data_IF_192593867684
#
_entry.id   IF_192593867684
#
_cell.length_a   1.000
_cell.length_b   1.000
_cell.length_c   1.000
_cell.angle_alpha   90.00
_cell.angle_beta   90.00
_cell.angle_gamma   90.00
#
_symmetry.space_group_name_H-M   'P 1'
#
loop_
_entity.id
_entity.type
_entity.pdbx_description
1 polymer ?
#
# COMPACT_ATOMS: atom_id res chain seq x y z
N UNK A 1 16.66 -17.54 11.85
CA UNK A 1 15.43 -16.93 12.12
C UNK A 1 14.97 -16.01 12.41
N UNK A 2 14.72 -14.72 11.58
CA UNK A 2 14.37 -13.42 12.44
C UNK A 2 13.13 -12.98 12.67
N UNK A 3 12.45 -12.62 13.57
CA UNK A 3 11.05 -12.35 13.44
C UNK A 3 10.91 -10.54 12.74
N UNK A 4 9.92 -10.54 11.93
CA UNK A 4 9.78 -9.38 11.20
C UNK A 4 9.45 -8.23 12.26
N UNK A 5 9.87 -6.99 12.02
CA UNK A 5 10.30 -5.92 11.98
C UNK A 5 10.85 -4.95 11.67
N UNK A 6 10.85 -3.63 12.17
CA UNK A 6 11.54 -2.64 11.27
C UNK A 6 13.32 -2.90 11.27
N UNK A 7 13.45 -3.39 12.24
CA UNK A 7 15.35 -3.54 11.81
C UNK A 7 15.64 -4.87 11.35
N UNK A 8 14.42 -5.99 11.25
CA UNK A 8 14.57 -7.17 10.43
C UNK A 8 14.15 -6.64 9.07
N UNK A 9 13.56 -5.99 9.04
CA UNK A 9 13.35 -5.41 6.99
C UNK A 9 14.61 -4.27 6.81
N UNK A 10 15.06 -3.48 7.36
CA UNK A 10 16.20 -2.81 6.73
C UNK A 10 17.19 -4.31 6.82
N UNK A 11 17.64 -4.93 7.50
CA UNK A 11 18.74 -6.43 7.08
C UNK A 11 18.31 -6.97 6.56
N UNK A 12 17.16 -6.76 5.93
CA UNK A 12 16.36 -8.11 4.97
C UNK A 12 17.15 -7.75 3.30
N UNK A 13 16.85 -6.34 3.41
CA UNK A 13 17.39 -5.54 1.87
C UNK A 13 18.52 -5.43 2.16
N UNK A 14 19.47 -5.41 2.85
CA UNK A 14 21.33 -5.32 2.74
C UNK A 14 20.91 -6.82 2.59
N UNK A 15 20.85 -7.48 3.52
CA UNK A 15 21.22 -9.36 3.25
C UNK A 15 21.23 -9.75 1.55
N UNK A 16 19.46 -9.06 0.99
CA UNK A 16 19.60 -9.33 -0.38
C UNK A 16 20.79 -8.61 -1.39
N UNK A 17 20.91 -7.28 -1.10
CA UNK A 17 21.95 -6.85 -1.65
C UNK A 17 23.44 -7.41 -1.75
N UNK A 18 23.52 -7.89 -0.67
CA UNK A 18 24.72 -8.79 -0.01
C UNK A 18 24.57 -10.19 -0.81
N UNK A 19 23.75 -10.42 -1.88
CA UNK A 19 23.54 -11.74 -2.46
C UNK A 19 23.06 -13.05 -1.64
N UNK A 20 22.07 -12.66 -0.01
CA UNK A 20 22.13 -13.76 0.99
C UNK A 20 20.65 -13.95 0.20
N UNK A 21 20.13 -15.42 -0.10
CA UNK A 21 18.64 -16.07 -0.03
C UNK A 21 18.05 -15.62 1.06
N UNK A 22 17.00 -15.35 1.15
CA UNK A 22 16.16 -14.82 2.04
C UNK A 22 15.05 -15.77 1.81
N UNK A 23 14.33 -16.58 2.49
CA UNK A 23 12.44 -16.84 2.73
C UNK A 23 12.05 -15.83 3.72
N UNK A 24 10.60 -15.71 3.79
CA UNK A 24 9.36 -15.33 4.57
C UNK A 24 8.86 -16.54 4.46
N UNK A 25 8.28 -16.43 5.75
CA UNK A 25 6.87 -17.26 6.56
C UNK A 25 5.63 -16.66 6.34
N UNK A 26 5.29 -17.21 5.41
CA UNK A 26 3.53 -16.59 5.39
C UNK A 26 2.25 -16.88 6.71
N UNK A 27 2.65 -17.46 7.54
CA UNK A 27 1.98 -17.81 8.66
C UNK A 27 2.97 -17.89 10.23
N UNK A 28 1.83 -18.00 10.83
CA UNK A 28 3.32 -18.11 12.05
C UNK A 28 3.50 -19.85 12.69
N UNK A 29 4.36 -19.93 12.98
CA UNK A 29 5.04 -21.31 13.39
C UNK A 29 5.53 -21.31 14.83
N UNK A 30 5.75 -22.48 15.56
CA UNK A 30 6.35 -23.08 16.58
C UNK A 30 7.79 -23.78 16.26
N UNK A 31 9.17 -23.43 16.69
CA UNK A 31 10.22 -24.45 16.55
C UNK A 31 10.89 -23.96 17.60
N UNK A 32 11.24 -24.81 18.43
CA UNK A 32 12.36 -24.76 19.81
C UNK A 32 11.63 -24.66 20.81
N UNK A 33 10.27 -24.30 20.98
CA UNK A 33 9.30 -23.95 21.90
C UNK A 33 9.35 -22.57 21.85
N UNK A 34 9.15 -22.01 20.97
CA UNK A 34 9.10 -20.36 20.28
C UNK A 34 8.16 -20.36 19.37
N UNK A 35 7.28 -19.36 19.71
CA UNK A 35 6.37 -18.98 18.52
C UNK A 35 7.20 -17.61 17.69
N UNK A 36 7.08 -17.88 16.50
CA UNK A 36 7.45 -17.08 15.54
C UNK A 36 6.42 -16.42 14.71
N UNK A 37 6.32 -15.29 14.77
CA UNK A 37 4.95 -14.79 13.35
C UNK A 37 5.11 -14.65 11.99
N UNK A 38 4.27 -14.15 11.17
CA UNK A 38 4.64 -14.41 9.78
C UNK A 38 5.54 -13.36 9.76
N UNK A 39 5.61 -13.49 8.34
CA UNK A 39 6.62 -12.85 7.83
C UNK A 39 8.22 -12.57 8.43
N UNK A 40 8.46 -13.79 9.19
CA UNK A 40 9.53 -14.13 9.97
C UNK A 40 10.80 -14.89 8.90
N UNK A 41 11.63 -13.93 8.92
CA UNK A 41 12.93 -13.87 7.87
C UNK A 41 14.01 -15.52 7.85
N UNK A 42 13.84 -16.37 7.35
CA UNK A 42 14.53 -17.27 7.14
C UNK A 42 15.67 -17.27 6.40
N UNK A 43 17.01 -17.69 6.74
CA UNK A 43 18.48 -17.75 5.87
C UNK A 43 18.45 -19.28 6.32
N UNK A 44 18.78 -19.68 5.13
CA UNK A 44 19.41 -21.42 5.38
C UNK A 44 20.95 -21.16 4.81
N UNK A 45 21.54 -22.54 6.04
CA UNK A 45 22.99 -22.49 5.60
C UNK A 45 23.25 -23.08 4.18
N UNK A 46 22.33 -24.18 3.56
CA UNK A 46 22.39 -24.44 1.99
C UNK A 46 21.77 -23.99 1.20
N UNK A 47 21.26 -22.56 1.36
CA UNK A 47 21.43 -21.42 0.20
C UNK A 47 21.87 -20.62 0.46
N UNK A 48 23.22 -20.07 1.16
CA UNK A 48 24.02 -18.99 1.30
C UNK A 48 25.00 -19.84 1.64
N UNK A 49 25.62 -20.84 1.99
CA UNK A 49 27.21 -21.25 2.17
C UNK A 49 27.78 -20.84 3.55
N UNK A 50 28.79 -21.45 3.85
CA UNK A 50 29.10 -21.60 5.07
C UNK A 50 29.82 -20.25 5.82
N UNK A 51 30.17 -19.13 5.13
CA UNK A 51 29.89 -17.41 6.01
C UNK A 51 29.05 -16.95 6.07
N UNK A 52 27.26 -17.69 5.73
CA UNK A 52 26.29 -16.92 6.14
C UNK A 52 26.34 -16.14 7.96
N UNK A 53 26.89 -17.59 8.35
CA UNK A 53 26.52 -16.62 9.90
C UNK A 53 27.34 -15.69 10.30
N UNK A 54 28.97 -15.34 9.56
CA UNK A 54 29.43 -14.30 9.82
C UNK A 54 28.83 -13.11 9.31
N UNK A 55 28.48 -12.84 8.06
CA UNK A 55 27.85 -11.79 7.06
C UNK A 55 26.54 -11.30 7.73
N UNK A 56 25.72 -12.32 8.17
CA UNK A 56 23.96 -12.35 8.51
C UNK A 56 24.70 -11.48 10.22
N UNK A 57 25.44 -12.03 10.86
CA UNK A 57 26.22 -11.16 11.80
C UNK A 57 26.60 -9.99 12.04
N UNK A 58 26.91 -9.10 11.05
CA UNK A 58 27.33 -8.01 10.83
C UNK A 58 26.10 -7.50 10.19
N UNK A 59 25.01 -7.64 9.49
CA UNK A 59 24.24 -7.13 9.04
C UNK A 59 22.94 -6.76 9.98
N UNK A 60 22.70 -7.65 11.31
CA UNK A 60 22.15 -8.26 12.07
C UNK A 60 22.45 -7.42 13.36
N UNK A 61 23.99 -6.91 13.65
CA UNK A 61 24.61 -5.60 14.65
C UNK A 61 24.19 -4.27 14.00
N UNK A 62 24.73 -3.96 12.98
CA UNK A 62 24.33 -2.78 11.93
C UNK A 62 22.92 -2.82 12.28
N UNK A 63 21.60 -3.56 12.19
CA UNK A 63 20.62 -3.14 12.44
C UNK A 63 19.58 -3.30 13.69
N UNK A 64 20.60 -3.66 14.82
CA UNK A 64 20.03 -4.36 15.91
C UNK A 64 19.16 -4.92 16.12
N UNK A 65 19.25 -5.96 15.14
CA UNK A 65 18.54 -7.24 15.20
C UNK A 65 19.37 -8.60 15.30
N UNK A 66 18.44 -9.21 16.15
CA UNK A 66 19.24 -10.93 17.08
C UNK A 66 18.71 -12.09 16.32
N UNK A 67 19.62 -12.21 15.21
CA UNK A 67 18.99 -13.71 14.28
C UNK A 67 19.33 -14.75 15.68
N UNK A 68 18.09 -15.40 15.55
CA UNK A 68 17.76 -16.95 16.55
C UNK A 68 18.54 -17.89 15.82
N UNK A 69 19.62 -19.13 15.72
CA UNK A 69 19.89 -20.05 15.46
C UNK A 69 18.84 -21.16 15.80
N UNK A 70 18.73 -21.76 14.62
CA UNK A 70 18.02 -23.11 14.78
C UNK A 70 18.69 -24.19 14.35
N UNK A 71 19.05 -25.24 14.98
CA UNK A 71 19.53 -26.75 14.47
C UNK A 71 18.49 -27.69 13.89
N UNK A 72 17.06 -27.46 13.91
CA UNK A 72 16.17 -28.44 13.49
C UNK A 72 14.84 -27.48 13.08
N UNK A 73 14.96 -28.10 11.66
CA UNK A 73 13.86 -27.79 10.44
C UNK A 73 12.39 -28.26 11.06
N UNK A 74 12.30 -29.05 12.12
CA UNK A 74 11.10 -29.91 12.52
C UNK A 74 10.42 -28.84 13.38
N UNK A 75 8.72 -28.67 13.00
CA UNK A 75 7.87 -27.32 13.44
C UNK A 75 6.81 -28.33 14.64
N UNK A 76 6.87 -27.60 15.64
CA UNK A 76 5.80 -28.28 16.64
C UNK A 76 4.30 -27.72 16.41
N UNK A 77 3.99 -26.71 15.82
CA UNK A 77 2.94 -25.88 15.20
C UNK A 77 2.73 -25.19 14.66
N UNK A 78 1.74 -25.13 13.32
CA UNK A 78 1.92 -24.25 12.24
C UNK A 78 2.52 -24.48 10.96
N UNK A 79 3.03 -23.53 10.09
CA UNK A 79 3.61 -23.82 9.24
C UNK A 79 5.01 -24.60 9.16
N UNK A 80 5.45 -25.48 8.28
CA UNK A 80 6.32 -26.46 7.92
C UNK A 80 7.75 -25.52 6.95
N UNK A 81 9.01 -25.05 7.87
CA UNK A 81 9.75 -24.12 7.58
C UNK A 81 10.16 -24.69 5.92
N UNK A 82 9.92 -25.91 5.50
CA UNK A 82 10.11 -26.63 4.04
C UNK A 82 8.68 -26.84 2.89
N UNK A 83 7.75 -26.20 3.52
CA UNK A 83 6.31 -26.58 3.16
C UNK A 83 6.32 -25.28 1.55
N UNK A 84 5.24 -25.23 0.80
CA UNK A 84 4.66 -23.94 -0.07
C UNK A 84 4.60 -22.58 0.47
N UNK A 85 4.07 -22.71 1.65
CA UNK A 85 3.96 -21.05 2.32
C UNK A 85 4.97 -20.74 2.79
N UNK A 86 6.18 -20.74 1.89
CA UNK A 86 7.42 -20.27 2.18
C UNK A 86 7.85 -19.03 0.80
N UNK A 87 7.67 -17.69 0.44
CA UNK A 87 8.17 -17.04 -0.13
C UNK A 87 9.52 -16.97 -0.07
N UNK A 88 10.17 -16.79 -1.21
CA UNK A 88 11.45 -16.48 -1.32
C UNK A 88 11.12 -15.02 -2.26
N UNK A 89 12.35 -14.18 -1.24
CA UNK A 89 12.63 -12.87 -1.74
C UNK A 89 13.39 -12.67 -2.42
N UNK A 90 13.14 -11.60 -3.81
CA UNK A 90 14.44 -11.10 -4.32
C UNK A 90 14.59 -10.03 -3.60
N UNK A 91 15.94 -9.11 -3.95
CA UNK A 91 15.98 -7.48 -4.22
C UNK A 91 15.01 -7.43 -5.41
N UNK A 92 13.98 -6.39 -4.76
CA UNK A 92 13.21 -5.99 -5.43
C UNK A 92 14.01 -4.84 -6.46
N UNK A 93 13.48 -4.57 -7.73
CA UNK A 93 14.09 -3.52 -8.65
C UNK A 93 12.94 -2.11 -8.40
N UNK A 94 13.34 -1.32 -7.62
CA UNK A 94 12.15 -0.43 -7.24
C UNK A 94 12.11 0.84 -8.51
N UNK A 95 11.11 1.08 -9.23
CA UNK A 95 10.42 2.00 -9.75
C UNK A 95 9.99 3.58 -9.48
N UNK A 96 10.10 4.25 -9.08
CA UNK A 96 10.00 5.36 -8.60
C UNK A 96 9.12 6.64 -9.41
N UNK A 97 7.80 6.63 -9.40
CA UNK A 97 7.43 8.14 -10.47
C UNK A 97 7.53 9.62 -9.45
N UNK A 98 8.34 10.47 -10.66
CA UNK A 98 8.09 11.55 -9.84
C UNK A 98 8.23 12.12 -11.04
N UNK A 99 7.85 13.72 -10.64
CA UNK A 99 7.86 15.34 -11.44
C UNK A 99 6.42 14.66 -12.18
N UNK A 100 6.01 16.34 -12.16
CA UNK A 100 4.30 16.22 -12.66
C UNK A 100 3.46 15.15 -13.16
N UNK A 101 2.48 14.23 -13.05
CA UNK A 101 1.08 14.82 -12.07
C UNK A 101 1.71 14.65 -10.52
N UNK A 102 2.39 13.59 -9.90
CA UNK A 102 3.26 13.63 -8.55
C UNK A 102 3.65 14.92 -8.22
N UNK A 103 2.91 15.01 -6.49
CA UNK A 103 3.05 15.53 -5.74
C UNK A 103 4.89 15.75 -5.29
N UNK A 104 4.97 16.26 -5.31
CA UNK A 104 6.54 16.49 -4.76
C UNK A 104 7.19 16.48 -3.17
N UNK A 105 6.23 16.27 -2.22
CA UNK A 105 6.40 16.18 -1.11
C UNK A 105 5.97 14.81 -1.00
N UNK A 106 4.77 13.66 -1.75
CA UNK A 106 5.36 12.33 -1.55
C UNK A 106 6.17 11.77 -2.50
N UNK A 107 6.31 12.29 -3.10
CA UNK A 107 7.70 11.50 -3.69
C UNK A 107 8.99 11.53 -3.17
N UNK A 108 8.99 12.92 -2.88
CA UNK A 108 10.11 13.07 -1.80
C UNK A 108 10.31 12.32 -0.73
N UNK A 109 9.08 12.33 0.33
CA UNK A 109 9.11 11.17 1.40
C UNK A 109 9.17 9.88 1.08
N UNK A 110 8.76 9.33 -0.26
CA UNK A 110 8.76 8.05 -0.54
C UNK A 110 10.22 7.38 -0.52
N UNK A 111 10.80 8.83 -0.94
CA UNK A 111 12.27 8.41 -2.00
C UNK A 111 13.33 8.31 -0.70
N UNK A 112 12.79 8.90 0.47
CA UNK A 112 13.60 9.37 1.69
C UNK A 112 13.61 8.34 2.23
N UNK A 113 11.84 7.44 2.51
CA UNK A 113 12.13 6.75 3.57
C UNK A 113 13.01 5.47 3.09
N UNK A 114 12.64 4.83 1.05
CA UNK A 114 13.50 3.56 0.31
C UNK A 114 14.97 4.46 0.96
N UNK A 115 15.49 5.34 0.32
CA UNK A 115 16.80 5.22 0.24
C UNK A 115 17.54 5.45 1.58
N UNK A 116 16.78 6.18 2.33
CA UNK A 116 17.59 6.58 3.70
C UNK A 116 17.04 6.20 4.70
N UNK A 117 15.92 5.26 5.21
CA UNK A 117 15.32 4.51 6.28
C UNK A 117 15.56 3.27 5.88
N UNK A 118 15.48 2.59 4.78
CA UNK A 118 15.60 1.00 4.12
C UNK A 118 17.36 0.88 4.13
N UNK A 119 17.67 1.81 3.23
CA UNK A 119 18.86 1.79 2.05
C UNK A 119 18.02 1.08 1.30
N UNK A 120 16.89 0.87 0.23
CA UNK A 120 16.29 0.03 -0.63
C UNK A 120 16.60 1.14 -2.23
N UNK A 121 17.51 0.66 -3.09
CA UNK A 121 18.08 1.23 -4.33
C UNK A 121 16.31 1.66 -5.18
N UNK A 122 16.46 2.90 -5.32
CA UNK A 122 15.52 3.47 -6.36
C UNK A 122 16.07 3.69 -7.54
N UNK A 123 15.12 3.52 -8.68
CA UNK A 123 15.38 3.95 -9.44
C UNK A 123 13.76 5.03 -9.77
N UNK A 124 14.46 6.13 -10.16
CA UNK A 124 13.27 7.74 -10.15
C UNK A 124 12.60 7.69 -12.08
N UNK A 125 11.87 7.58 -12.03
CA UNK A 125 11.47 8.56 -13.42
C UNK A 125 10.27 9.66 -13.54
N UNK A 126 10.60 10.20 -14.53
CA UNK A 126 9.78 11.51 -14.57
C UNK A 126 7.93 10.77 -15.31
N UNK A 127 7.05 10.98 -15.16
CA UNK A 127 6.01 10.76 -15.26
C UNK A 127 5.69 10.87 -16.69
N UNK A 128 6.47 11.62 -17.63
CA UNK A 128 6.60 12.29 -18.98
C UNK A 128 7.14 10.99 -19.89
N UNK A 129 8.10 9.98 -19.07
CA UNK A 129 9.21 9.09 -19.69
C UNK A 129 8.31 8.34 -19.22
N UNK A 130 7.68 7.73 -18.30
CA UNK A 130 7.06 6.38 -18.14
C UNK A 130 6.31 5.61 -18.89
N UNK A 131 6.17 6.28 -20.29
CA UNK A 131 5.33 5.50 -21.47
C UNK A 131 6.63 5.07 -22.26
N UNK A 132 7.95 5.39 -22.08
CA UNK A 132 9.28 4.98 -22.84
C UNK A 132 9.87 3.84 -22.08
N UNK A 133 9.48 3.74 -21.31
CA UNK A 133 10.66 2.94 -20.11
C UNK A 133 9.91 1.02 -20.55
N UNK A 134 10.87 0.29 -20.38
CA UNK A 134 10.38 -1.09 -20.19
C UNK A 134 10.48 -1.55 -18.60
N UNK A 135 9.04 -1.41 -18.30
CA UNK A 135 8.40 -2.10 -16.95
C UNK A 135 8.89 -3.43 -16.81
N UNK A 136 9.57 -4.00 -17.63
CA UNK A 136 9.91 -5.56 -17.66
C UNK A 136 11.48 -5.53 -16.51
N UNK A 137 11.75 -4.73 -17.16
CA UNK A 137 13.51 -4.21 -16.26
C UNK A 137 13.05 -4.06 -14.50
N UNK A 138 11.98 -3.71 -14.12
CA UNK A 138 11.30 -3.64 -12.27
C UNK A 138 10.31 -4.28 -11.92
N UNK A 139 10.80 -4.46 -10.77
CA UNK A 139 9.65 -5.83 -9.99
C UNK A 139 8.57 -4.64 -9.33
N UNK A 140 8.96 -3.33 -9.22
CA UNK A 140 7.72 -2.59 -8.05
C UNK A 140 7.84 -1.36 -9.11
N UNK A 141 6.31 -0.74 -9.39
CA UNK A 141 6.54 0.67 -9.38
C UNK A 141 5.67 1.73 -8.29
N UNK A 142 6.37 2.44 -8.01
CA UNK A 142 5.56 3.16 -7.00
C UNK A 142 5.05 4.37 -7.54
N UNK A 143 3.48 4.82 -7.73
CA UNK A 143 3.16 5.82 -7.82
C UNK A 143 2.57 6.85 -6.52
N UNK A 144 3.67 8.09 -6.51
CA UNK A 144 3.16 8.95 -5.40
C UNK A 144 1.90 9.75 -5.50
N UNK A 145 1.37 10.05 -4.20
CA UNK A 145 0.29 11.04 -4.61
C UNK A 145 -0.12 11.69 -5.84
N UNK A 146 -1.01 12.26 -6.30
CA UNK A 146 -0.90 12.70 -7.55
C UNK A 146 -2.05 12.77 -8.78
N UNK A 147 -2.02 13.71 -9.59
CA UNK A 147 -3.74 13.43 -10.63
C UNK A 147 -2.78 13.15 -12.18
N UNK A 148 -2.96 11.81 -12.11
CA UNK A 148 -2.59 11.17 -13.19
C UNK A 148 -3.66 11.41 -14.35
N UNK A 149 -3.15 11.18 -15.18
CA UNK A 149 -3.90 11.27 -16.65
C UNK A 149 -3.41 10.36 -17.74
N UNK A 150 -2.82 9.10 -17.43
CA UNK A 150 -2.42 8.44 -18.38
C UNK A 150 -2.99 7.74 -19.12
N UNK A 151 -2.43 7.76 -20.60
CA UNK A 151 -3.37 6.95 -21.62
C UNK A 151 -3.39 6.03 -21.48
N UNK A 152 -5.11 5.62 -22.27
CA UNK A 152 -5.43 3.85 -22.31
C UNK A 152 -4.39 2.83 -22.16
N UNK A 153 -3.11 3.30 -23.33
CA UNK A 153 -1.93 2.67 -23.60
C UNK A 153 -1.24 2.34 -22.65
N UNK A 154 -0.88 3.50 -21.73
CA UNK A 154 0.19 3.34 -20.73
C UNK A 154 -0.51 2.56 -19.48
N UNK A 155 -2.12 2.96 -19.83
CA UNK A 155 -2.44 1.65 -18.42
C UNK A 155 -2.42 0.51 -18.79
N UNK A 156 -2.96 -0.08 -19.94
CA UNK A 156 -2.81 -1.35 -20.70
C UNK A 156 -1.84 -2.13 -20.24
N UNK A 157 -0.79 -0.81 -20.79
CA UNK A 157 1.01 -1.96 -20.31
C UNK A 157 1.28 -2.08 -18.89
N UNK A 158 1.03 -1.39 -18.16
CA UNK A 158 0.91 -1.20 -16.49
C UNK A 158 0.56 -2.73 -15.84
N UNK A 159 -0.97 -2.34 -16.60
CA UNK A 159 -2.10 -3.93 -16.16
C UNK A 159 -1.54 -5.00 -16.78
N UNK A 160 -0.68 -4.97 -18.01
CA UNK A 160 0.08 -5.94 -18.91
C UNK A 160 1.45 -6.71 -17.91
N UNK A 161 1.97 -5.43 -17.40
CA UNK A 161 3.50 -5.92 -16.64
C UNK A 161 2.80 -6.29 -14.79
N UNK A 162 1.67 -5.74 -14.61
CA UNK A 162 1.38 -6.84 -12.90
C UNK A 162 0.77 -7.64 -13.17
N UNK A 163 0.13 -8.29 -14.80
CA UNK A 163 -0.19 -9.66 -14.93
C UNK A 163 0.82 -10.92 -15.12
N UNK A 164 2.13 -10.11 -15.28
CA UNK A 164 3.28 -10.94 -15.32
C UNK A 164 4.27 -11.05 -13.76
N UNK A 165 3.88 -10.18 -12.79
CA UNK A 165 4.33 -10.44 -11.56
C UNK A 165 4.90 -8.99 -11.28
N UNK A 166 4.28 -7.81 -11.43
CA UNK A 166 4.53 -6.79 -11.47
C UNK A 166 3.80 -6.04 -10.14
N UNK A 167 4.22 -5.54 -9.34
CA UNK A 167 3.38 -5.34 -7.74
C UNK A 167 3.65 -3.10 -8.61
N UNK A 168 2.27 -3.17 -8.65
CA UNK A 168 1.93 -1.73 -8.50
C UNK A 168 1.15 -1.29 -7.21
N UNK A 169 2.34 0.16 -6.60
CA UNK A 169 1.89 0.33 -4.90
C UNK A 169 1.25 2.06 -5.30
N UNK A 170 0.03 2.29 -5.21
CA UNK A 170 -0.17 3.34 -5.40
C UNK A 170 -0.49 4.36 -3.79
N UNK A 171 -0.56 5.46 -4.08
CA UNK A 171 0.08 6.29 -2.53
C UNK A 171 -1.60 7.23 -2.54
N UNK A 172 -2.86 7.37 -2.01
CA UNK A 172 -3.69 9.06 -1.53
C UNK A 172 -4.05 9.23 -2.90
N UNK A 173 -3.89 10.13 -3.75
CA UNK A 173 -4.31 10.34 -4.80
C UNK A 173 -4.56 9.32 -6.13
N UNK A 174 -3.18 8.85 -6.25
CA UNK A 174 -3.16 7.80 -7.12
C UNK A 174 -3.40 6.74 -6.85
N UNK A 175 -3.78 6.06 -5.42
CA UNK A 175 -5.07 4.81 -5.57
C UNK A 175 -6.72 5.04 -6.10
N UNK A 176 -7.03 6.87 -6.15
CA UNK A 176 -8.19 7.06 -6.45
C UNK A 176 -7.83 7.45 -8.11
N UNK A 177 -6.62 7.25 -8.70
CA UNK A 177 -6.83 7.40 -9.71
C UNK A 177 -6.65 5.57 -10.54
N UNK A 178 -6.24 4.84 -9.66
CA UNK A 178 -6.07 3.47 -10.11
C UNK A 178 -7.81 2.95 -10.39
N UNK A 179 -8.57 3.48 -9.14
CA UNK A 179 -10.48 3.36 -9.17
C UNK A 179 -10.97 3.66 -10.28
N UNK A 180 -10.77 4.48 -11.02
CA UNK A 180 -11.01 5.48 -12.37
C UNK A 180 -12.00 4.29 -13.14
N UNK A 181 -13.11 4.08 -13.16
CA UNK A 181 -13.45 3.19 -14.48
C UNK A 181 -12.81 3.01 -15.72
N UNK A 182 -12.26 4.02 -16.42
CA UNK A 182 -11.25 4.03 -17.66
C UNK A 182 -9.96 2.91 -17.12
N UNK A 183 -9.58 3.54 -16.30
CA UNK A 183 -8.08 2.43 -15.41
C UNK A 183 -8.49 1.37 -14.75
N UNK A 184 -9.00 1.34 -14.44
CA UNK A 184 -9.92 -0.06 -13.92
C UNK A 184 -8.64 -1.56 -12.99
N UNK A 185 -7.79 -0.53 -12.55
CA UNK A 185 -6.74 -1.54 -11.77
C UNK A 185 -6.89 -1.72 -10.25
N UNK A 186 -7.95 -1.28 -9.91
CA UNK A 186 -8.39 -1.47 -8.15
C UNK A 186 -9.84 -1.84 -8.38
N UNK A 187 -10.58 -2.57 -8.23
CA UNK A 187 -11.88 -2.83 -7.70
C UNK A 187 -12.89 -1.93 -6.48
N UNK A 188 -12.33 -0.69 -6.25
CA UNK A 188 -12.70 0.42 -5.47
C UNK A 188 -13.37 1.50 -6.12
N UNK A 189 -13.65 2.31 -5.07
CA UNK A 189 -14.05 3.71 -5.35
C UNK A 189 -14.10 4.45 -4.25
N UNK A 190 -13.87 6.10 -4.48
CA UNK A 190 -14.48 6.96 -3.40
C UNK A 190 -15.53 7.25 -3.00
N UNK A 191 -15.80 7.67 -1.94
CA UNK A 191 -17.11 8.43 -1.72
C UNK A 191 -17.65 9.53 -1.68
N UNK A 192 -19.08 10.13 -2.13
CA UNK A 192 -19.28 11.56 -1.92
C UNK A 192 -19.22 11.77 -0.36
N UNK A 193 -19.86 13.04 -0.33
CA UNK A 193 -20.63 13.44 1.31
C UNK A 193 -21.42 12.46 1.88
N UNK A 194 -22.52 12.44 1.00
CA UNK A 194 -24.02 11.60 1.08
C UNK A 194 -23.32 10.19 1.40
N UNK A 195 -22.44 9.59 0.99
CA UNK A 195 -22.11 8.15 0.87
C UNK A 195 -21.65 7.34 -0.58
N UNK A 196 -22.54 8.07 -1.17
CA UNK A 196 -23.07 7.45 -3.04
C UNK A 196 -21.10 7.47 -3.71
N UNK A 197 -21.18 6.67 -4.44
CA UNK A 197 -19.96 6.22 -5.49
C UNK A 197 -19.53 7.80 -6.14
N UNK A 198 -18.34 8.52 -6.00
CA UNK A 198 -17.61 8.85 -6.99
C UNK A 198 -16.64 8.64 -8.01
N UNK A 199 -18.01 8.03 -8.80
CA UNK A 199 -17.88 7.68 -10.06
C UNK A 199 -18.99 8.60 -10.75
N UNK A 200 -17.73 9.18 -12.13
CA UNK A 200 -19.08 9.75 -13.47
C UNK A 200 -20.41 8.53 -13.59
N UNK A 201 -21.76 9.13 -13.49
CA UNK A 201 -22.73 8.59 -13.84
C UNK A 201 -22.53 7.99 -15.36
N UNK A 202 -22.64 6.53 -15.59
CA UNK A 202 -22.95 6.26 -17.07
C UNK A 202 -23.67 7.18 -17.87
N UNK A 203 -23.15 7.68 -18.83
CA UNK A 203 -23.50 8.47 -19.77
C UNK A 203 -24.57 7.51 -20.73
N UNK A 204 -26.03 7.46 -20.16
CA UNK A 204 -27.04 7.04 -20.93
C UNK A 204 -27.25 7.86 -21.83
N UNK A 205 -27.90 6.91 -22.57
CA UNK A 205 -28.04 7.61 -24.51
C UNK A 205 -28.70 8.92 -24.06
N UNK A 206 -29.77 8.96 -23.03
CA UNK A 206 -30.29 10.23 -23.42
C UNK A 206 -29.57 11.53 -22.47
N UNK A 207 -28.53 11.68 -22.30
CA UNK A 207 -28.42 12.69 -21.94
C UNK A 207 -26.60 13.67 -22.38
N UNK A 208 -27.07 13.52 -23.65
CA UNK A 208 -26.13 14.94 -24.57
C UNK A 208 -27.00 15.67 -24.94
N UNK A 209 -27.80 15.70 -24.17
CA UNK A 209 -28.52 17.53 -24.33
C UNK A 209 -27.58 18.29 -23.99
N UNK A 210 -27.36 19.22 -25.36
CA UNK A 210 -27.10 21.18 -24.13
C UNK A 210 -27.90 21.40 -23.28
N UNK A 211 -28.02 21.23 -22.22
CA UNK A 211 -29.45 22.10 -21.20
C UNK A 211 -28.34 23.49 -21.45
N UNK A 212 -29.02 24.82 -22.19
CA UNK A 212 -29.20 25.28 -21.53
C UNK A 212 -29.76 25.46 -19.89
N UNK A 213 -29.02 26.18 -19.17
CA UNK A 213 -29.03 26.32 -17.81
C UNK A 213 -30.61 26.72 -17.52
N UNK A 214 -31.40 25.89 -16.85
CA UNK A 214 -32.73 25.89 -16.79
C UNK A 214 -32.84 27.23 -16.29
N UNK A 215 -34.26 28.20 -16.42
CA UNK A 215 -34.43 29.10 -16.15
C UNK A 215 -34.71 29.67 -14.54
N UNK A 216 -33.84 30.16 -13.83
CA UNK A 216 -34.17 30.62 -12.24
C UNK A 216 -35.43 31.56 -12.12
N UNK A 217 -36.05 30.75 -11.76
CA UNK A 217 -37.23 30.74 -10.66
C UNK A 217 -36.90 31.97 -9.82
N UNK A 218 -36.96 33.54 -9.98
CA UNK A 218 -36.85 34.26 -9.07
C UNK A 218 -37.24 34.90 -8.13
N UNK A 219 -38.72 34.27 -7.61
CA UNK A 219 -39.60 33.93 -6.54
C UNK A 219 -39.34 32.84 -5.53
N UNK A 220 -38.70 32.05 -5.97
CA UNK A 220 -38.12 30.62 -5.38
C UNK A 220 -36.81 30.28 -5.34
N UNK A 221 -36.02 31.58 -5.79
CA UNK A 221 -34.65 31.27 -5.49
C UNK A 221 -34.09 30.95 -3.97
N UNK A 222 -33.17 30.00 -3.66
CA UNK A 222 -33.05 29.66 -2.92
C UNK A 222 -31.58 29.58 -3.76
N UNK A 223 -30.77 30.72 -2.80
CA UNK A 223 -28.78 30.92 -2.87
C UNK A 223 -28.21 29.48 -2.27
N UNK A 224 -28.62 28.83 -1.27
CA UNK A 224 -28.32 28.19 -0.48
C UNK A 224 -27.77 26.68 -1.10
N UNK A 225 -29.02 26.31 -1.40
CA UNK A 225 -29.52 25.45 -2.03
C UNK A 225 -29.16 25.03 -3.61
N UNK A 226 -29.03 26.62 -4.53
CA UNK A 226 -28.33 26.64 -5.84
C UNK A 226 -26.53 26.80 -5.79
N UNK A 227 -25.88 26.73 -4.75
CA UNK A 227 -24.54 26.96 -4.53
C UNK A 227 -24.24 25.72 -4.18
N UNK A 228 -24.87 24.62 -3.96
CA UNK A 228 -24.26 23.37 -3.35
C UNK A 228 -24.19 22.70 -4.82
N UNK A 229 -22.57 21.82 -4.48
CA UNK A 229 -21.89 20.90 -5.70
C UNK A 229 -23.12 19.89 -5.51
N UNK A 230 -23.46 19.62 -7.10
CA UNK A 230 -24.83 18.20 -7.32
C UNK A 230 -23.57 16.73 -6.76
N UNK A 231 -22.75 17.17 -6.73
CA UNK A 231 -21.55 15.63 -6.31
C UNK A 231 -20.36 16.55 -5.17
N UNK A 232 -21.10 16.41 -3.90
CA UNK A 232 -19.79 17.32 -3.06
C UNK A 232 -19.15 16.34 -2.79
N UNK A 233 -17.92 16.48 -2.77
CA UNK A 233 -16.84 15.44 -2.00
C UNK A 233 -16.88 15.81 -0.42
N UNK A 234 -16.66 14.72 -0.25
CA UNK A 234 -16.08 14.77 1.43
C UNK A 234 -15.27 15.69 2.10
N UNK A 235 -15.97 16.47 3.44
CA UNK A 235 -14.75 17.97 3.61
C UNK A 235 -13.97 17.12 4.26
N UNK A 236 -12.26 18.00 3.68
CA UNK A 236 -11.24 17.51 4.17
C UNK A 236 -11.13 17.58 5.69
N UNK A 237 -10.08 16.40 5.77
CA UNK A 237 -9.00 16.20 7.18
C UNK A 237 -8.32 16.81 7.15
N UNK A 238 -7.68 18.09 8.72
CA UNK A 238 -6.22 18.45 7.83
C UNK A 238 -5.26 18.05 8.71
N UNK A 239 -5.57 16.88 8.71
CA UNK A 239 -4.16 15.74 9.78
C UNK A 239 -4.38 15.53 10.59
N UNK A 240 -5.37 14.45 10.75
CA UNK A 240 -5.81 13.70 12.29
C UNK A 240 -5.29 12.30 12.19
N UNK A 241 -5.21 11.93 13.16
CA UNK A 241 -4.40 10.86 13.82
C UNK A 241 -5.96 9.51 13.90
N UNK A 242 -5.75 8.47 12.83
CA UNK A 242 -6.95 7.80 13.22
C UNK A 242 -6.68 6.47 13.13
N UNK A 243 -7.48 5.45 13.82
CA UNK A 243 -7.25 3.87 14.07
C UNK A 243 -7.41 3.50 13.08
N UNK A 244 -6.60 2.42 12.77
CA UNK A 244 -6.67 1.02 11.58
C UNK A 244 -6.58 0.22 12.03
N UNK A 245 -7.69 -0.91 11.59
CA UNK A 245 -7.38 -2.34 12.45
C UNK A 245 -6.63 -3.07 11.07
N UNK A 246 -5.97 -3.78 11.32
CA UNK A 246 -4.93 -4.63 10.22
C UNK A 246 -5.64 -6.48 10.49
N UNK A 247 -5.29 -6.62 9.06
CA UNK A 247 -5.39 -7.92 8.86
C UNK A 247 -4.07 -8.54 9.08
N UNK A 248 -4.41 -9.01 10.33
CA UNK A 248 -2.79 -9.71 10.78
C UNK A 248 -2.27 -11.03 10.05
N UNK A 249 -3.27 -11.79 9.43
CA UNK A 249 -3.06 -12.95 8.80
C UNK A 249 -2.47 -12.66 7.17
N UNK A 250 -1.98 -10.85 6.99
CA UNK A 250 -2.01 -11.20 5.61
C UNK A 250 -0.47 -10.68 5.66
N UNK A 251 0.41 -10.86 4.50
CA UNK A 251 1.58 -10.70 4.71
C UNK A 251 2.04 -9.42 5.12
N UNK A 252 1.42 -8.83 3.93
CA UNK A 252 1.94 -6.71 4.13
C UNK A 252 1.72 -6.13 5.59
N UNK A 253 1.20 -7.07 6.48
CA UNK A 253 1.28 -6.25 8.08
C UNK A 253 1.99 -7.13 8.86
N UNK A 254 3.07 -8.19 7.93
CA UNK A 254 4.00 -8.66 8.76
C UNK A 254 4.95 -7.94 9.86
N UNK A 255 5.46 -7.75 11.21
CA UNK A 255 5.75 -7.52 12.39
C UNK A 255 4.98 -5.89 12.70
N UNK A 256 3.58 -6.20 12.56
CA UNK A 256 2.71 -4.97 12.98
C UNK A 256 1.75 -5.59 14.02
N UNK A 257 1.23 -4.80 14.54
CA UNK A 257 0.14 -5.50 15.76
C UNK A 257 -1.57 -4.77 14.94
N UNK A 258 -2.35 -5.79 15.90
CA UNK A 258 -4.00 -5.68 14.88
C UNK A 258 -3.91 -4.50 15.06
N UNK A 259 -3.75 -3.31 15.73
CA UNK A 259 -4.28 -1.56 15.68
C UNK A 259 -2.76 -0.67 15.24
N UNK A 260 -3.10 0.20 14.37
CA UNK A 260 -2.24 1.38 13.92
C UNK A 260 -3.13 2.62 14.03
N UNK A 261 -2.20 3.71 14.29
CA UNK A 261 -2.34 4.92 14.43
C UNK A 261 -1.98 5.30 12.57
N UNK A 262 -2.18 6.05 12.07
CA UNK A 262 -2.35 6.96 10.55
C UNK A 262 -2.65 8.33 10.78
N UNK A 263 -1.79 8.94 10.06
CA UNK A 263 -2.24 10.55 9.66
C UNK A 263 -3.27 10.14 8.30
N UNK A 264 -4.09 10.79 8.68
CA UNK A 264 -5.48 11.30 7.35
C UNK A 264 -5.60 12.57 6.99
N UNK A 265 -5.28 12.93 5.58
CA UNK A 265 -4.75 14.23 5.02
C UNK A 265 -6.03 13.94 3.58
N UNK A 266 -7.02 15.34 3.17
CA UNK A 266 -7.59 15.52 2.73
C UNK A 266 -9.04 14.60 2.85
N UNK A 267 -10.16 14.69 1.43
CA UNK A 267 -11.07 14.42 1.42
C UNK A 267 -11.30 12.80 1.19
N UNK A 268 -10.40 11.91 0.78
CA UNK A 268 -10.69 10.68 0.30
C UNK A 268 -11.34 9.83 1.25
N UNK A 269 -12.60 8.78 1.21
CA UNK A 269 -13.00 7.47 1.73
C UNK A 269 -12.90 6.94 0.97
N UNK A 270 -12.36 5.60 1.07
CA UNK A 270 -12.49 4.70 -0.23
C UNK A 270 -13.82 3.69 0.47
N UNK A 271 -14.11 3.18 -0.46
CA UNK A 271 -14.93 2.09 -0.63
C UNK A 271 -14.58 0.69 0.04
N UNK A 272 -14.89 -0.25 1.11
CA UNK A 272 -13.93 -1.46 0.81
C UNK A 272 -13.69 -2.33 -0.78
N UNK A 273 -12.90 -3.11 -1.10
CA UNK A 273 -12.87 -4.43 -2.02
C UNK A 273 -13.59 -4.99 -1.34
N UNK A 274 -14.59 -5.81 -2.54
CA UNK A 274 -15.25 -7.01 -2.63
C UNK A 274 -14.04 -8.29 -1.89
N UNK A 275 -14.51 -9.25 -1.25
CA UNK A 275 -13.95 -10.23 -0.79
C UNK A 275 -13.30 -11.27 -1.97
N UNK A 276 -14.29 -11.29 -3.26
CA UNK A 276 -14.23 -11.97 -4.81
C UNK A 276 -13.01 -11.16 -5.60
N UNK A 277 -12.39 -9.87 -4.63
CA UNK A 277 -11.94 -8.98 -5.69
C UNK A 277 -10.36 -8.93 -4.99
N UNK A 278 -10.07 -8.74 -3.71
CA UNK A 278 -9.02 -8.83 -2.75
C UNK A 278 -9.19 -8.56 -1.48
N UNK A 279 -8.51 -8.26 -1.15
CA UNK A 279 -8.14 -8.17 0.92
C UNK A 279 -8.16 -6.76 1.01
N UNK A 280 -9.13 -6.38 2.37
CA UNK A 280 -9.21 -4.81 2.68
C UNK A 280 -8.00 -5.01 3.91
N UNK A 281 -6.91 -5.40 3.92
CA UNK A 281 -5.59 -5.00 5.01
C UNK A 281 -5.69 -4.36 5.97
N UNK A 282 -6.20 -3.02 5.81
CA UNK A 282 -6.30 -2.20 7.16
C UNK A 282 -7.82 -1.43 6.62
N UNK A 283 -8.45 -1.81 7.40
CA UNK A 283 -9.82 -0.65 7.84
C UNK A 283 -9.82 0.00 9.00
N UNK A 284 -10.47 1.23 8.78
CA UNK A 284 -10.70 2.30 9.61
C UNK A 284 -11.33 1.88 10.69
N UNK A 285 -10.86 2.37 12.13
CA UNK A 285 -12.15 1.27 13.12
C UNK A 285 -13.13 2.03 13.05
N UNK A 286 -13.85 1.06 13.93
CA UNK A 286 -15.40 1.93 13.75
C UNK A 286 -15.47 2.68 15.20
N UNK A 287 -17.00 3.14 14.99
CA UNK A 287 -17.69 4.23 16.22
C UNK A 287 -16.39 4.97 16.80
N UNK A 288 -16.76 5.65 18.03
CA UNK A 288 -16.06 6.57 18.68
C UNK A 288 -14.35 6.35 18.62
N UNK A 289 -14.42 5.66 18.79
CA UNK A 289 -12.60 4.49 18.76
C UNK A 289 -11.68 5.54 17.54
N UNK A 290 -12.50 5.47 16.49
CA UNK A 290 -11.90 5.71 15.46
C UNK A 290 -11.03 6.96 15.38
N UNK A 291 -11.20 7.80 15.96
CA UNK A 291 -10.02 8.98 16.11
C UNK A 291 -9.38 9.04 17.20
N UNK A 292 -7.64 8.84 17.08
CA UNK A 292 -7.17 8.84 17.89
C UNK A 292 -6.28 10.00 18.83
N UNK A 293 -6.46 11.06 17.58
CA UNK A 293 -6.39 12.43 17.83
C UNK A 293 -6.56 13.23 17.01
N UNK A 294 -6.52 14.79 16.98
CA UNK A 294 -6.95 16.04 15.88
C UNK A 294 -8.39 15.94 15.34
N UNK A 295 -8.76 16.61 14.99
CA UNK A 295 -9.62 16.90 14.39
C UNK A 295 -10.72 16.66 13.12
N UNK A 296 -11.84 15.72 13.42
CA UNK A 296 -12.69 15.36 11.96
C UNK A 296 -14.02 15.96 12.17
N UNK A 297 -14.71 16.39 11.40
CA UNK A 297 -15.76 16.51 11.06
C UNK A 297 -16.77 15.26 11.55
N UNK A 298 -17.98 15.40 12.03
CA UNK A 298 -19.01 14.17 12.58
C UNK A 298 -19.22 13.76 11.52
N UNK A 299 -19.54 13.71 10.47
CA UNK A 299 -20.21 13.47 9.04
C UNK A 299 -18.72 12.30 8.42
N UNK A 300 -17.58 13.30 8.89
CA UNK A 300 -16.58 12.42 8.23
C UNK A 300 -16.07 11.42 8.93
N UNK A 301 -16.54 11.27 10.69
CA UNK A 301 -16.12 10.37 10.82
C UNK A 301 -17.36 9.02 10.58
N UNK A 302 -18.10 9.14 10.17
CA UNK A 302 -19.44 8.49 9.78
C UNK A 302 -18.79 8.02 8.87
N UNK A 303 -18.73 8.86 7.52
CA UNK A 303 -18.50 8.24 6.08
C UNK A 303 -17.26 7.53 6.09
N UNK A 304 -16.19 7.60 7.37
CA UNK A 304 -14.57 6.92 6.92
C UNK A 304 -14.71 5.70 8.00
N UNK A 305 -15.86 5.26 8.52
CA UNK A 305 -15.83 4.30 10.03
C UNK A 305 -16.60 2.78 8.71
N UNK A 306 -15.54 1.87 9.22
CA UNK A 306 -15.32 0.73 8.58
C UNK A 306 -14.92 0.68 7.05
N UNK A 307 -14.04 1.93 6.22
CA UNK A 307 -13.55 2.21 4.96
C UNK A 307 -12.21 1.68 4.92
N UNK A 308 -11.63 1.18 3.76
CA UNK A 308 -10.26 1.18 3.31
C UNK A 308 -9.18 1.90 3.56
N UNK A 309 -8.04 1.57 4.21
CA UNK A 309 -7.35 2.71 4.10
C UNK A 309 -6.27 1.08 3.49
N UNK A 310 -5.79 0.59 3.49
CA UNK A 310 -4.30 -0.51 3.05
C UNK A 310 -5.65 -1.35 1.77
N UNK A 311 -4.97 -1.27 0.72
CA UNK A 311 -6.13 -2.33 0.05
C UNK A 311 -5.09 -3.12 -0.74
N UNK A 312 -5.04 -4.54 -0.37
CA UNK A 312 -4.54 -5.65 -1.59
C UNK A 312 -5.43 -6.10 -3.05
N UNK A 313 -4.71 -6.15 -3.84
CA UNK A 313 -5.83 -6.64 -4.84
C UNK A 313 -4.99 -7.72 -5.80
N UNK A 314 -4.87 -9.15 -5.95
CA UNK A 314 -4.48 -9.43 -7.13
C UNK A 314 -4.72 -9.40 -8.73
N UNK A 315 -3.81 -9.79 -9.18
CA UNK A 315 -3.81 -8.96 -10.54
C UNK A 315 -3.30 -10.21 -11.29
N UNK A 316 -3.34 -10.99 -12.16
CA UNK A 316 -2.85 -11.89 -12.76
C UNK A 316 -1.62 -12.27 -11.82
N UNK A 317 -0.14 -12.82 -11.94
CA UNK A 317 0.79 -12.93 -11.37
C UNK A 317 1.14 -11.55 -10.05
N UNK A 318 0.85 -10.45 -10.19
CA UNK A 318 1.61 -9.46 -9.62
C UNK A 318 0.34 -8.84 -8.85
N UNK A 319 0.69 -7.81 -7.81
CA UNK A 319 -0.48 -6.78 -6.91
C UNK A 319 -0.94 -6.04 -7.76
N UNK A 320 -1.53 -5.13 -6.72
CA UNK A 320 -2.06 -3.61 -6.84
C UNK A 320 -2.37 -3.41 -5.30
N UNK A 321 -1.48 -2.62 -4.77
CA UNK A 321 -1.52 -2.37 -3.67
C UNK A 321 -1.75 -0.54 -3.56
N UNK A 322 -3.11 -0.71 -2.41
CA UNK A 322 -3.38 1.04 -2.77
C UNK A 322 -3.33 1.26 -1.25
N UNK A 323 -2.73 2.70 -1.28
CA UNK A 323 -3.27 3.38 0.51
C UNK A 323 -3.55 4.35 0.29
N UNK A 324 -4.91 4.69 1.11
CA UNK A 324 -5.75 5.75 1.07
C UNK A 324 -5.13 6.94 1.62
N UNK A 325 -4.01 7.00 2.41
CA UNK A 325 -3.22 8.29 2.72
C UNK A 325 -1.40 7.66 1.80
N UNK A 326 -0.71 9.02 2.35
CA UNK A 326 0.68 8.28 2.31
C UNK A 326 1.25 7.56 2.89
N UNK A 327 1.43 6.38 3.55
CA UNK A 327 2.26 5.93 4.82
C UNK A 327 3.60 6.64 4.96
N UNK A 328 4.43 7.51 4.33
CA UNK A 328 5.68 7.87 4.04
C UNK A 328 5.39 9.25 4.62
N UNK A 329 4.09 9.83 4.81
CA UNK A 329 3.55 11.26 5.60
C UNK A 329 4.59 11.89 6.10
N UNK A 330 5.95 12.76 5.96
CA UNK A 330 7.02 13.15 6.48
C UNK A 330 7.81 12.64 7.66
N UNK A 331 7.82 11.31 7.25
CA UNK A 331 8.30 9.95 7.77
C UNK A 331 8.12 9.82 9.59
N UNK A 332 6.84 10.18 9.63
CA UNK A 332 5.97 10.43 11.21
C UNK A 332 5.85 9.79 12.08
N UNK A 333 4.97 7.91 11.17
CA UNK A 333 4.86 6.87 11.41
C UNK A 333 5.31 5.85 11.10
N UNK A 334 6.19 5.20 11.91
CA UNK A 334 6.94 3.96 11.48
C UNK A 334 6.29 3.11 11.24
N UNK A 335 4.91 2.32 11.87
CA UNK A 335 3.90 1.55 11.52
C UNK A 335 3.26 1.50 10.50
N UNK A 336 3.10 2.67 9.17
CA UNK A 336 3.08 2.48 7.72
C UNK A 336 3.94 2.80 7.11
N UNK A 337 5.07 3.59 7.63
CA UNK A 337 6.89 3.13 6.76
C UNK A 337 7.05 1.39 6.79
N UNK A 338 6.57 0.67 7.71
CA UNK A 338 6.72 -0.81 8.20
C UNK A 338 5.48 -1.36 6.81
N UNK A 339 4.85 -1.19 6.62
CA UNK A 339 3.72 -1.58 5.80
C UNK A 339 4.04 -0.99 4.42
N UNK A 340 4.91 0.27 4.11
CA UNK A 340 4.92 0.21 2.87
C UNK A 340 6.90 -0.19 2.37
N UNK A 341 6.91 -0.63 3.23
CA UNK A 341 8.51 -1.52 2.82
C UNK A 341 8.41 -3.17 3.20
N UNK A 342 7.16 -3.64 3.32
CA UNK A 342 6.85 -4.40 3.04
C UNK A 342 5.80 -4.82 1.48
N UNK A 343 5.28 -3.87 1.48
CA UNK A 343 4.55 -3.76 -0.23
C UNK A 343 5.37 -3.99 -1.16
N UNK A 344 6.66 -3.51 -1.00
CA UNK A 344 7.75 -3.15 -2.03
C UNK A 344 8.77 -4.67 -1.60
N UNK A 345 8.96 -5.16 -0.54
CA UNK A 345 9.84 -6.08 0.25
C UNK A 345 8.97 -7.33 -0.43
N UNK A 346 8.02 -7.38 -0.28
CA UNK A 346 7.36 -9.26 0.12
C UNK A 346 6.35 -9.53 -1.24
N UNK A 347 6.06 -7.90 -1.74
CA UNK A 347 5.33 -8.37 -3.25
C UNK A 347 5.16 -9.05 -4.19
N UNK A 348 6.84 -8.83 -4.72
CA UNK A 348 7.31 -10.05 -5.47
C UNK A 348 7.46 -11.75 -5.28
N UNK A 349 7.42 -11.98 -3.85
CA UNK A 349 7.22 -13.11 -3.33
C UNK A 349 6.04 -13.82 -2.69
N UNK A 350 4.89 -13.36 -2.95
CA UNK A 350 3.57 -13.80 -2.71
C UNK A 350 2.88 -13.72 -4.05
#
# INVERSE_FOLDING_TARGET
LMPWGLGTAAAVVEALQAGLRVQTMDREFTVGGRQYPIGTALFRTSNNGADLATTLAAIAAKHGVTPTPIDTAFVEAGVSLGSNDVALLKAPKVLLAYDAPSSSLSAGWARYILERRWAQPVTTVRNSSLGRIDLGDYDVLVLPSGNYSYSEDQVRRIREWIQRGGTLITLAEASRWATLERNNLLSSWTLLKDGSPNVPPAAGPDKADKKTPPKVDLEKFDYEAAIQPDRAQSDGTAGAVIRVALDKEHWLTAGLDNEIAVIVEGSRVFHPLKLDQGTNVGIYAKGDRLVAGGLVWPEVRTLMSQKAYLMHQPLGQGHVIAFAEDPNYRAFTEATQLLFINAVLLGGGH
#
